data_IF_142092415881
#
_entry.id   IF_142092415881
#
_cell.length_a   1.000
_cell.length_b   1.000
_cell.length_c   1.000
_cell.angle_alpha   90.00
_cell.angle_beta   90.00
_cell.angle_gamma   90.00
#
_symmetry.space_group_name_H-M   'P 1'
#
loop_
_entity.id
_entity.type
_entity.pdbx_description
1 polymer ?
#
# COMPACT_ATOMS: atom_id res chain seq x y z
N UNK A 1 16.60 -27.24 19.47
CA UNK A 1 16.29 -27.13 17.90
C UNK A 1 17.02 -25.71 16.87
N UNK A 2 17.86 -25.08 16.50
CA UNK A 2 18.43 -24.45 15.82
C UNK A 2 17.40 -23.31 15.09
N UNK A 3 17.39 -22.47 15.41
CA UNK A 3 16.38 -21.34 14.54
C UNK A 3 17.68 -20.66 13.60
N UNK A 4 16.99 -20.86 12.27
CA UNK A 4 17.48 -20.58 11.28
C UNK A 4 17.14 -18.83 10.98
N UNK A 5 18.41 -17.94 11.48
CA UNK A 5 18.00 -16.50 11.22
C UNK A 5 18.13 -16.29 9.69
N UNK A 6 17.18 -16.09 9.05
CA UNK A 6 16.61 -15.79 7.60
C UNK A 6 17.71 -14.98 7.20
N UNK A 7 19.37 -14.64 6.54
CA UNK A 7 19.89 -13.71 6.17
C UNK A 7 19.18 -12.94 5.13
N UNK A 8 18.62 -11.82 5.22
CA UNK A 8 18.37 -10.69 4.12
C UNK A 8 19.53 -10.47 3.81
N UNK A 9 19.38 -10.91 2.07
CA UNK A 9 20.20 -10.53 0.96
C UNK A 9 19.98 -9.12 1.32
N UNK A 10 20.90 -8.31 0.93
CA UNK A 10 20.73 -6.34 0.70
C UNK A 10 20.93 -6.87 -1.09
N UNK A 11 19.75 -5.94 -1.30
CA UNK A 11 19.68 -5.80 -2.59
C UNK A 11 20.34 -4.67 -3.09
N UNK A 12 20.55 -4.87 -4.23
CA UNK A 12 21.35 -3.66 -5.26
C UNK A 12 20.67 -1.97 -5.64
N UNK A 13 21.62 -1.12 -5.51
CA UNK A 13 20.95 0.33 -5.87
C UNK A 13 19.91 0.25 -7.20
N UNK A 14 20.64 -0.52 -8.18
CA UNK A 14 19.59 -0.77 -9.12
C UNK A 14 18.23 -1.41 -8.94
N UNK A 15 18.12 -2.63 -8.58
CA UNK A 15 17.42 -3.18 -8.03
C UNK A 15 16.35 -2.16 -7.20
N UNK A 16 17.06 -1.57 -6.28
CA UNK A 16 15.98 -0.84 -5.29
C UNK A 16 15.51 0.50 -6.62
N UNK A 17 15.70 0.79 -7.22
CA UNK A 17 15.36 1.91 -7.86
C UNK A 17 14.42 1.44 -8.90
N UNK A 18 14.53 -0.11 -9.48
CA UNK A 18 13.73 -0.32 -10.22
C UNK A 18 11.96 -0.54 -9.52
N UNK A 19 12.29 -1.13 -8.14
CA UNK A 19 11.00 -1.27 -7.38
C UNK A 19 10.38 -0.15 -7.02
N UNK A 20 10.84 1.06 -7.02
CA UNK A 20 10.18 2.17 -6.31
C UNK A 20 9.57 2.93 -7.82
N UNK A 21 9.44 3.06 -9.21
CA UNK A 21 8.93 3.14 -10.11
C UNK A 21 8.16 1.65 -10.81
N UNK A 22 8.01 0.75 -10.04
CA UNK A 22 6.86 -0.66 -10.80
C UNK A 22 5.76 -0.37 -10.03
N UNK A 23 4.58 -0.50 -11.00
CA UNK A 23 3.43 -0.79 -10.58
C UNK A 23 2.67 -2.26 -11.40
N UNK A 24 2.52 -2.58 -10.75
CA UNK A 24 1.29 -3.44 -11.15
C UNK A 24 0.00 -2.67 -11.85
N UNK A 25 -0.39 -3.44 -12.49
CA UNK A 25 -2.09 -3.09 -13.28
C UNK A 25 -3.06 -4.33 -13.16
N UNK A 26 -4.07 -3.65 -13.06
CA UNK A 26 -5.16 -4.81 -12.85
C UNK A 26 -6.05 -4.34 -13.60
N UNK A 27 -7.46 -5.22 -13.98
CA UNK A 27 -8.65 -4.73 -14.70
C UNK A 27 -9.77 -5.67 -14.14
N UNK A 28 -10.67 -4.77 -13.87
CA UNK A 28 -11.55 -5.76 -13.24
C UNK A 28 -13.10 -5.59 -13.94
N UNK A 29 -13.06 -6.58 -15.07
CA UNK A 29 -14.57 -5.87 -15.58
C UNK A 29 -15.23 -6.66 -14.76
N UNK A 30 -16.97 -5.87 -14.89
CA UNK A 30 -18.32 -6.47 -14.07
C UNK A 30 -18.69 -7.84 -14.15
N UNK A 31 -18.31 -7.97 -15.52
CA UNK A 31 -18.37 -9.53 -15.93
C UNK A 31 -17.14 -10.87 -15.31
N UNK A 32 -16.45 -10.44 -15.31
CA UNK A 32 -14.86 -10.94 -14.32
C UNK A 32 -14.18 -11.34 -15.67
N UNK A 33 -13.12 -11.80 -15.23
CA UNK A 33 -12.24 -12.70 -16.05
C UNK A 33 -11.58 -14.13 -15.34
N UNK A 34 -10.51 -14.68 -16.44
CA UNK A 34 -9.93 -16.05 -15.53
C UNK A 34 -9.12 -15.56 -14.51
N UNK A 35 -8.79 -14.41 -14.10
CA UNK A 35 -7.80 -14.03 -12.89
C UNK A 35 -8.61 -12.95 -11.97
N UNK A 36 -9.85 -12.74 -12.03
CA UNK A 36 -10.86 -11.71 -11.28
C UNK A 36 -12.02 -12.16 -11.73
N UNK A 37 -12.82 -12.36 -10.19
CA UNK A 37 -13.74 -12.56 -10.38
C UNK A 37 -15.08 -11.53 -10.39
N UNK A 38 -16.30 -12.01 -11.03
CA UNK A 38 -17.54 -11.23 -11.54
C UNK A 38 -17.64 -10.26 -10.29
N UNK A 39 -18.20 -8.91 -10.37
CA UNK A 39 -18.68 -8.40 -9.19
C UNK A 39 -19.81 -7.01 -9.65
N UNK A 40 -20.26 -6.69 -8.90
CA UNK A 40 -21.66 -5.96 -8.85
C UNK A 40 -21.21 -4.23 -9.34
N UNK A 41 -20.45 -4.37 -8.86
CA UNK A 41 -19.88 -2.92 -9.72
C UNK A 41 -19.52 -2.80 -11.21
N UNK A 42 -19.52 -1.46 -11.60
CA UNK A 42 -19.02 -0.97 -13.32
C UNK A 42 -17.29 -1.82 -12.92
N UNK A 43 -17.23 -1.67 -14.44
CA UNK A 43 -15.52 -2.19 -15.14
C UNK A 43 -15.10 -0.62 -14.43
N UNK A 44 -13.72 -1.27 -13.67
CA UNK A 44 -12.35 -1.01 -13.07
C UNK A 44 -11.03 -0.93 -13.59
N UNK A 45 -10.19 -0.15 -12.98
CA UNK A 45 -8.70 -0.49 -13.12
C UNK A 45 -7.97 -0.16 -11.63
N UNK A 46 -7.48 -1.18 -11.62
CA UNK A 46 -6.44 -1.05 -9.98
C UNK A 46 -4.93 -0.63 -10.41
N UNK A 47 -4.18 0.30 -9.66
CA UNK A 47 -2.81 -0.19 -9.88
C UNK A 47 -2.24 0.25 -8.53
N UNK A 48 -1.30 -1.06 -8.40
CA UNK A 48 -0.55 -1.06 -7.03
C UNK A 48 0.93 -0.33 -7.39
N UNK A 49 0.73 0.92 -6.38
CA UNK A 49 2.41 1.17 -6.63
C UNK A 49 3.62 0.81 -5.88
N UNK A 50 4.70 0.23 -6.53
CA UNK A 50 5.70 0.02 -5.27
C UNK A 50 5.65 -0.88 -4.77
N UNK A 51 4.94 -2.06 -4.84
CA UNK A 51 3.97 -2.72 -4.29
C UNK A 51 5.26 -3.40 -3.29
N UNK A 52 6.61 -4.01 -3.75
CA UNK A 52 7.72 -4.38 -2.71
C UNK A 52 8.11 -3.19 -1.60
N UNK A 53 7.84 -1.86 -1.72
CA UNK A 53 8.68 -0.51 -0.79
C UNK A 53 7.31 -0.94 0.03
N UNK A 54 6.21 -0.75 -0.22
CA UNK A 54 5.22 -0.77 0.79
C UNK A 54 5.05 -2.10 1.10
N UNK A 55 5.79 -3.21 1.15
CA UNK A 55 5.65 -4.39 1.72
C UNK A 55 6.18 -4.01 2.69
N UNK A 56 8.14 -3.88 2.29
CA UNK A 56 8.94 -4.02 3.18
C UNK A 56 8.23 -2.60 4.29
N UNK A 57 7.80 -1.58 4.12
CA UNK A 57 7.21 -0.80 4.95
C UNK A 57 6.35 -0.96 6.11
N UNK A 58 5.26 -2.01 5.82
CA UNK A 58 4.57 -2.53 6.33
C UNK A 58 4.98 -3.83 7.32
N UNK A 59 6.19 -4.74 6.91
CA UNK A 59 6.78 -5.33 7.44
C UNK A 59 7.48 -4.79 8.82
N UNK A 60 8.28 -3.22 8.87
CA UNK A 60 8.97 -2.73 9.29
C UNK A 60 7.92 -1.58 10.65
N UNK A 61 6.95 -1.14 10.33
CA UNK A 61 5.87 -0.97 11.19
C UNK A 61 5.09 -2.40 11.97
N UNK A 62 5.72 -3.53 11.64
CA UNK A 62 5.18 -4.85 12.41
C UNK A 62 3.26 -5.16 11.87
N UNK A 63 3.22 -4.56 10.63
CA UNK A 63 1.63 -4.71 10.17
C UNK A 63 1.82 -6.15 10.11
N UNK A 64 1.34 -6.98 10.35
CA UNK A 64 0.96 -8.34 9.65
C UNK A 64 -0.10 -7.95 7.89
N UNK A 65 0.43 -8.83 7.33
CA UNK A 65 0.13 -8.66 5.57
C UNK A 65 -1.40 -9.42 5.70
N UNK A 66 -1.65 -10.41 6.24
CA UNK A 66 -3.22 -11.22 6.29
C UNK A 66 -4.13 -9.72 7.50
N UNK A 67 -3.53 -9.17 8.26
CA UNK A 67 -4.47 -8.66 8.90
C UNK A 67 -5.27 -7.38 8.27
N UNK A 68 -3.84 -7.07 7.36
CA UNK A 68 -4.11 -5.03 6.96
C UNK A 68 -4.91 -5.59 5.85
N UNK A 69 -4.81 -6.89 5.08
CA UNK A 69 -6.26 -7.47 4.07
C UNK A 69 -7.33 -7.37 4.22
N UNK A 70 -7.32 -8.01 5.68
CA UNK A 70 -9.03 -8.52 6.32
C UNK A 70 -9.37 -7.03 6.76
N UNK A 71 -8.61 -6.19 7.19
CA UNK A 71 -8.97 -4.19 7.71
C UNK A 71 -9.40 -3.71 6.83
N UNK A 72 -8.88 -3.98 5.27
CA UNK A 72 -8.73 -3.06 4.05
C UNK A 72 -9.43 -3.39 3.22
N UNK A 73 -9.92 -4.71 2.88
CA UNK A 73 -10.68 -5.59 1.72
C UNK A 73 -11.57 -6.45 2.37
N UNK A 74 -11.86 -6.32 3.84
CA UNK A 74 -12.65 -7.12 4.44
C UNK A 74 -14.03 -6.55 4.15
N UNK A 75 -15.24 -7.48 4.31
CA UNK A 75 -16.96 -6.90 4.13
C UNK A 75 -17.07 -5.53 5.13
N UNK A 76 -16.41 -4.88 5.95
CA UNK A 76 -16.09 -3.89 6.68
C UNK A 76 -16.35 -2.55 6.20
N UNK A 77 -17.34 -1.66 6.47
CA UNK A 77 -17.48 -0.16 5.47
C UNK A 77 -16.63 0.53 6.28
N UNK A 78 -15.83 1.45 5.35
CA UNK A 78 -15.13 2.17 6.22
C UNK A 78 -16.00 3.18 6.91
N UNK A 79 -15.40 4.19 7.48
CA UNK A 79 -16.12 5.19 8.29
C UNK A 79 -15.48 6.67 7.54
N UNK A 80 -16.74 6.97 6.70
CA UNK A 80 -16.14 8.47 6.16
C UNK A 80 -15.90 9.68 6.72
N UNK A 81 -14.78 10.44 6.95
CA UNK A 81 -14.39 11.60 7.37
C UNK A 81 -14.49 12.64 6.87
N UNK A 82 -15.31 13.81 6.32
CA UNK A 82 -15.44 14.81 5.51
C UNK A 82 -14.79 15.53 5.67
N UNK A 83 -12.90 15.96 5.38
CA UNK A 83 -12.41 16.82 6.58
C UNK A 83 -12.79 18.47 5.85
N UNK A 84 -13.34 19.45 6.59
CA UNK A 84 -13.45 20.92 7.01
C UNK A 84 -12.41 21.30 6.21
N UNK A 85 -11.39 21.16 5.24
CA UNK A 85 -10.81 21.36 4.58
C UNK A 85 -10.59 21.78 3.14
N UNK A 86 -9.98 23.16 2.84
CA UNK A 86 -10.50 23.45 0.89
C UNK A 86 -9.62 23.04 0.32
N UNK A 87 -9.49 21.65 0.22
CA UNK A 87 -8.77 20.65 -0.41
C UNK A 87 -9.94 19.60 -1.18
N UNK A 88 -11.41 19.44 -0.52
CA UNK A 88 -12.08 18.63 -1.48
C UNK A 88 -11.33 17.14 -1.20
N UNK A 89 -10.79 16.61 0.04
CA UNK A 89 -9.86 15.20 -0.36
C UNK A 89 -10.78 14.70 0.68
N UNK A 90 -10.73 13.64 0.30
CA UNK A 90 -12.04 12.67 0.87
C UNK A 90 -11.19 11.65 2.33
N UNK A 91 -11.75 11.53 3.38
CA UNK A 91 -10.18 10.88 4.22
C UNK A 91 -12.11 9.38 4.37
N UNK A 92 -11.24 8.33 4.87
CA UNK A 92 -11.67 6.87 5.10
C UNK A 92 -10.92 6.04 6.37
N UNK A 93 -11.49 6.27 7.51
CA UNK A 93 -11.05 5.59 8.27
C UNK A 93 -11.28 3.76 7.83
N UNK A 94 -10.66 2.59 8.42
CA UNK A 94 -10.98 1.46 8.30
C UNK A 94 -12.22 1.25 9.83
N UNK A 95 -12.73 0.55 9.82
CA UNK A 95 -14.05 0.11 11.02
C UNK A 95 -13.03 0.13 12.22
N UNK A 96 -12.05 -0.51 12.46
CA UNK A 96 -10.90 -0.21 13.83
C UNK A 96 -10.00 1.18 13.89
N UNK A 97 -10.20 2.09 13.01
CA UNK A 97 -9.49 2.84 12.84
C UNK A 97 -8.21 2.57 12.60
N UNK A 98 -7.42 1.86 12.70
CA UNK A 98 -6.09 1.48 12.68
C UNK A 98 -5.15 1.85 11.05
N UNK A 99 -6.23 2.11 9.99
CA UNK A 99 -5.74 2.39 8.83
C UNK A 99 -6.74 3.98 8.54
N UNK A 100 -6.13 4.67 7.86
CA UNK A 100 -6.73 6.23 7.23
C UNK A 100 -6.51 5.75 5.93
N UNK A 101 -7.61 6.11 4.95
CA UNK A 101 -7.31 6.16 3.64
C UNK A 101 -7.53 7.16 3.03
N UNK A 102 -6.59 7.91 2.10
CA UNK A 102 -6.92 9.00 1.95
C UNK A 102 -6.94 9.40 0.29
N UNK A 103 -7.82 10.00 -0.81
CA UNK A 103 -7.81 10.36 -1.76
C UNK A 103 -6.45 11.18 -1.98
N UNK A 104 -5.52 11.41 -2.95
CA UNK A 104 -4.68 12.38 -3.43
C UNK A 104 -4.71 12.41 -4.95
N UNK A 105 -4.14 13.72 -5.12
CA UNK A 105 -4.08 14.25 -6.35
C UNK A 105 -3.09 13.18 -6.83
N UNK A 106 -2.59 13.45 -8.50
CA UNK A 106 -1.87 12.69 -9.72
C UNK A 106 -0.30 13.05 -8.48
N UNK A 107 -0.28 14.44 -8.87
CA UNK A 107 1.03 14.94 -8.21
C UNK A 107 1.21 14.78 -7.14
N UNK A 108 0.42 14.46 -5.86
CA UNK A 108 1.08 14.37 -4.41
C UNK A 108 1.65 12.59 -4.86
N UNK A 109 0.50 11.69 -5.12
CA UNK A 109 1.02 10.67 -5.45
C UNK A 109 2.64 10.26 -6.21
N UNK A 110 2.77 11.27 -7.05
CA UNK A 110 4.31 11.31 -7.63
C UNK A 110 5.02 11.51 -6.66
N UNK A 111 4.88 12.83 -5.46
CA UNK A 111 5.82 13.13 -4.89
C UNK A 111 5.71 12.38 -3.81
N UNK A 112 5.22 11.61 -3.21
CA UNK A 112 5.22 10.57 -2.03
C UNK A 112 6.09 9.25 -2.52
N UNK A 113 6.26 8.69 -3.64
CA UNK A 113 6.97 8.06 -4.54
C UNK A 113 8.06 8.26 -4.52
N UNK A 114 8.32 9.71 -4.62
CA UNK A 114 9.59 9.98 -4.74
C UNK A 114 10.91 10.19 -3.51
N UNK A 115 9.71 11.10 -2.78
CA UNK A 115 10.04 10.80 -0.90
C UNK A 115 10.24 9.72 0.00
N UNK A 116 9.63 8.28 -0.93
CA UNK A 116 9.42 7.06 -0.19
C UNK A 116 10.98 6.38 -0.34
N UNK A 117 11.67 6.60 -1.83
CA UNK A 117 13.20 6.65 -2.04
C UNK A 117 13.91 7.06 -1.15
N UNK A 118 14.00 8.21 -0.25
CA UNK A 118 14.41 8.65 0.83
C UNK A 118 14.44 7.60 2.51
N UNK A 119 13.33 7.57 2.56
CA UNK A 119 12.86 6.55 3.99
C UNK A 119 13.01 5.33 3.84
N UNK A 120 13.22 4.72 3.04
CA UNK A 120 13.51 3.04 2.39
C UNK A 120 15.57 2.95 2.62
N UNK A 121 15.90 3.89 2.39
CA UNK A 121 17.61 4.32 2.52
C UNK A 121 17.97 4.51 3.98
N UNK A 122 16.95 5.30 4.84
CA UNK A 122 17.34 5.65 6.29
C UNK A 122 16.89 4.41 6.96
N UNK A 123 16.39 3.13 7.00
CA UNK A 123 15.74 2.60 8.03
C UNK A 123 16.27 1.03 8.22
N UNK A 124 17.86 1.12 8.00
CA UNK A 124 18.41 -0.21 8.84
C UNK A 124 18.74 -0.02 10.18
N UNK A 125 18.57 1.62 10.77
CA UNK A 125 18.93 1.18 12.07
C UNK A 125 18.43 2.42 12.75
N UNK A 126 17.01 3.13 13.11
CA UNK A 126 16.25 3.84 13.37
C UNK A 126 15.03 2.85 14.21
N UNK A 127 15.24 2.82 15.71
CA UNK A 127 13.96 1.88 16.20
C UNK A 127 12.87 2.52 16.92
N UNK A 128 12.49 3.74 16.21
CA UNK A 128 11.86 4.72 17.29
C UNK A 128 10.99 5.50 16.14
N UNK A 129 10.21 5.23 15.43
CA UNK A 129 8.87 5.65 15.49
C UNK A 129 7.72 4.99 15.75
#
# INVERSE_FOLDING_TARGET
KKKKKKKKKKKSDEELESDFQRALKFTFPHKGTEHTPAHAMRDFRFKDYCPEIFRQLREWFGINAAEYLVTVTGDFNFLEFLSNSKSGQFFFFSHNKQFLIKTMTHSESLFLRKSCHITSNMCPDNPTL
#
